data_IF_923876063261
#
_entry.id   IF_923876063261
#
_cell.length_a   1.000
_cell.length_b   1.000
_cell.length_c   1.000
_cell.angle_alpha   90.00
_cell.angle_beta   90.00
_cell.angle_gamma   90.00
#
_symmetry.space_group_name_H-M   'P 1'
#
loop_
_entity.id
_entity.type
_entity.pdbx_description
1 polymer ?
#
# COMPACT_ATOMS: atom_id res chain seq x y z
N UNK A 1 -24.74 -10.79 -13.66
CA UNK A 1 -25.99 -11.98 -13.51
C UNK A 1 -26.05 -12.58 -15.17
N UNK A 2 -25.09 -13.41 -15.69
CA UNK A 2 -25.30 -14.15 -17.28
C UNK A 2 -26.93 -14.00 -17.48
N UNK A 3 -27.91 -14.25 -16.26
CA UNK A 3 -29.62 -14.37 -17.51
C UNK A 3 -30.03 -12.71 -17.50
N UNK A 4 -29.57 -11.92 -17.09
CA UNK A 4 -30.05 -10.70 -17.19
C UNK A 4 -29.16 -9.29 -17.78
N UNK A 5 -28.33 -10.05 -18.20
CA UNK A 5 -26.67 -9.09 -19.15
C UNK A 5 -26.68 -7.95 -17.33
N UNK A 6 -26.85 -7.88 -16.23
CA UNK A 6 -26.81 -7.19 -15.55
C UNK A 6 -25.61 -6.77 -14.83
N UNK A 7 -24.63 -6.16 -15.05
CA UNK A 7 -23.41 -6.36 -14.17
C UNK A 7 -23.83 -5.50 -12.89
N UNK A 8 -23.66 -6.26 -11.77
CA UNK A 8 -23.89 -5.83 -10.49
C UNK A 8 -22.13 -5.13 -9.98
N UNK A 9 -21.73 -3.79 -9.84
CA UNK A 9 -20.55 -3.99 -9.24
C UNK A 9 -20.61 -4.15 -7.85
N UNK A 10 -19.87 -4.79 -7.45
CA UNK A 10 -19.50 -5.09 -5.85
C UNK A 10 -18.62 -3.94 -5.47
N UNK A 11 -18.98 -3.46 -5.00
CA UNK A 11 -18.85 -2.15 -4.15
C UNK A 11 -18.40 -2.79 -2.62
N UNK A 12 -16.82 -3.05 -3.00
CA UNK A 12 -15.63 -3.53 -1.90
C UNK A 12 -15.53 -2.35 -1.13
N UNK A 13 -16.26 -1.61 -0.32
CA UNK A 13 -15.56 -0.62 0.80
C UNK A 13 -15.05 -1.58 1.83
N UNK A 14 -13.99 -0.89 1.48
CA UNK A 14 -12.24 -1.41 2.54
C UNK A 14 -12.96 -1.08 3.65
N UNK A 15 -13.11 -2.35 4.98
CA UNK A 15 -13.05 -1.90 5.82
C UNK A 15 -11.72 -1.58 6.55
N UNK A 16 -12.12 -0.41 7.03
CA UNK A 16 -11.00 0.48 8.07
C UNK A 16 -10.20 0.04 8.85
N UNK A 17 -10.81 -0.95 9.73
CA UNK A 17 -10.31 -1.67 10.77
C UNK A 17 -9.40 -3.02 10.55
N UNK A 18 -10.12 -3.51 9.53
CA UNK A 18 -9.79 -4.41 8.62
C UNK A 18 -8.04 -4.60 7.70
N UNK A 19 -8.13 -3.21 7.23
CA UNK A 19 -7.17 -2.40 6.56
C UNK A 19 -5.79 -2.12 7.61
N UNK A 20 -6.47 -1.31 8.95
CA UNK A 20 -5.03 -1.23 9.72
C UNK A 20 -4.71 -2.43 10.36
N UNK A 21 -5.45 -3.36 10.75
CA UNK A 21 -5.39 -4.66 10.87
C UNK A 21 -4.08 -5.43 10.27
N UNK A 22 -4.51 -5.33 8.59
CA UNK A 22 -3.45 -5.72 7.81
C UNK A 22 -1.73 -5.13 8.24
N UNK A 23 -2.16 -3.55 7.92
CA UNK A 23 -0.73 -2.78 8.12
C UNK A 23 -0.34 -3.35 9.33
N UNK A 24 -0.43 -3.38 10.52
CA UNK A 24 -0.22 -3.51 11.93
C UNK A 24 0.22 -5.21 12.03
N UNK A 25 -0.17 -5.87 11.48
CA UNK A 25 0.22 -7.19 10.98
C UNK A 25 2.10 -7.15 10.15
N UNK A 26 1.84 -6.60 8.73
CA UNK A 26 2.54 -6.40 8.11
C UNK A 26 3.67 -5.93 8.85
N UNK A 27 3.51 -4.43 9.38
CA UNK A 27 4.86 -4.23 10.18
C UNK A 27 5.39 -4.68 11.57
N UNK A 28 4.33 -5.43 12.14
CA UNK A 28 4.82 -6.48 13.35
C UNK A 28 5.86 -7.71 12.96
N UNK A 29 5.86 -8.34 11.61
CA UNK A 29 6.56 -9.34 11.12
C UNK A 29 8.02 -8.78 10.28
N UNK A 30 7.65 -7.63 10.10
CA UNK A 30 8.77 -6.98 9.97
C UNK A 30 10.19 -6.46 11.17
N UNK A 31 9.55 -5.75 11.96
CA UNK A 31 9.77 -5.71 13.46
C UNK A 31 10.51 -6.15 14.37
N UNK A 32 9.71 -7.25 14.48
CA UNK A 32 10.09 -8.54 15.48
C UNK A 32 9.74 -9.87 15.45
N UNK A 33 10.39 -10.70 15.61
CA UNK A 33 10.43 -12.43 15.52
C UNK A 33 9.91 -12.63 16.51
N UNK A 34 8.67 -12.55 17.88
CA UNK A 34 7.80 -12.80 18.31
C UNK A 34 6.51 -12.96 17.90
N UNK A 35 6.01 -12.96 16.47
CA UNK A 35 4.83 -12.64 16.13
C UNK A 35 3.95 -13.89 16.12
N UNK A 36 2.84 -13.91 16.15
CA UNK A 36 1.52 -15.19 15.63
C UNK A 36 0.89 -13.74 14.96
N UNK A 37 0.02 -14.94 13.42
CA UNK A 37 -0.42 -14.12 12.88
C UNK A 37 -1.73 -15.05 12.38
N UNK A 38 -2.88 -14.48 13.03
CA UNK A 38 -4.39 -15.17 12.65
C UNK A 38 -4.54 -14.35 11.50
N UNK A 39 -4.95 -15.29 10.19
CA UNK A 39 -5.56 -14.21 9.03
C UNK A 39 -5.99 -15.70 8.06
N UNK A 40 -6.94 -14.84 7.60
CA UNK A 40 -7.95 -15.45 6.21
C UNK A 40 -7.19 -15.44 5.40
N UNK A 41 -7.57 -16.56 4.05
CA UNK A 41 -6.87 -16.56 2.86
C UNK A 41 -7.27 -15.28 1.90
N UNK A 42 -8.12 -14.25 2.26
CA UNK A 42 -7.80 -13.44 1.29
C UNK A 42 -7.12 -12.48 1.71
N UNK A 43 -6.68 -12.37 3.31
CA UNK A 43 -5.28 -11.40 3.61
C UNK A 43 -3.93 -11.28 3.04
N UNK A 44 -3.93 -13.06 2.49
CA UNK A 44 -2.94 -13.34 2.13
C UNK A 44 -2.54 -12.75 0.93
N UNK A 45 -3.26 -12.52 -0.20
CA UNK A 45 -3.28 -11.34 -1.26
C UNK A 45 -3.21 -9.95 -1.56
N UNK A 46 -3.22 -9.33 -2.08
CA UNK A 46 -3.01 -7.59 -2.11
C UNK A 46 -2.19 -7.03 -1.70
N UNK A 47 -0.40 -7.77 -1.47
CA UNK A 47 0.31 -7.09 -0.64
C UNK A 47 1.56 -6.66 -1.59
N UNK A 48 2.57 -6.24 -1.75
CA UNK A 48 3.92 -5.62 -2.37
C UNK A 48 4.73 -6.56 -1.46
N UNK A 49 5.99 -6.68 -2.89
CA UNK A 49 6.86 -7.64 -2.48
C UNK A 49 7.61 -7.01 -0.99
N UNK A 50 8.32 -7.78 -0.21
CA UNK A 50 8.74 -7.63 0.57
C UNK A 50 9.52 -6.76 1.13
N UNK A 51 10.67 -7.00 0.39
CA UNK A 51 12.00 -6.15 0.15
C UNK A 51 11.43 -4.90 -0.78
N UNK A 52 11.08 -4.40 -1.42
CA UNK A 52 10.02 -3.48 -1.83
C UNK A 52 9.39 -2.65 -0.66
N UNK A 53 8.39 -3.49 0.11
CA UNK A 53 7.91 -2.55 1.28
C UNK A 53 8.69 -2.15 2.50
N UNK A 54 9.98 -3.23 2.66
CA UNK A 54 10.73 -2.90 3.78
C UNK A 54 11.96 -1.67 3.28
N UNK A 55 12.03 -1.59 2.26
CA UNK A 55 12.74 -0.70 1.58
C UNK A 55 12.42 0.77 1.61
N UNK A 56 11.08 0.76 1.32
CA UNK A 56 10.07 2.21 1.35
C UNK A 56 9.53 1.98 2.56
N UNK A 57 10.79 2.64 3.67
CA UNK A 57 10.71 3.27 4.97
C UNK A 57 11.06 4.77 4.80
N UNK A 58 10.53 5.36 6.00
CA UNK A 58 11.57 6.73 6.40
C UNK A 58 11.63 6.56 7.93
N UNK A 59 12.61 6.62 8.22
CA UNK A 59 13.46 6.61 9.81
C UNK A 59 13.90 8.21 9.96
N UNK A 60 13.01 8.61 10.66
CA UNK A 60 13.38 9.55 11.60
C UNK A 60 13.96 9.58 12.55
N UNK A 61 14.35 10.68 13.42
CA UNK A 61 15.57 10.60 14.26
C UNK A 61 15.81 12.15 14.94
N UNK A 62 14.89 12.32 16.21
CA UNK A 62 15.22 13.42 17.04
C UNK A 62 16.84 14.29 16.74
N UNK A 63 16.34 15.62 16.56
CA UNK A 63 17.86 15.88 16.81
C UNK A 63 18.56 16.11 15.40
N UNK A 64 18.17 16.23 14.42
CA UNK A 64 18.72 15.34 12.91
C UNK A 64 18.63 16.29 12.23
N UNK A 65 19.11 17.03 11.37
CA UNK A 65 19.22 17.79 10.23
C UNK A 65 18.77 16.94 8.84
N UNK A 66 17.57 17.13 8.45
CA UNK A 66 16.29 16.87 7.68
C UNK A 66 15.64 18.06 7.37
N UNK A 67 15.92 17.87 5.88
CA UNK A 67 14.98 19.12 5.07
C UNK A 67 13.34 18.77 5.07
N UNK A 68 13.00 19.97 5.76
CA UNK A 68 11.26 19.66 5.91
C UNK A 68 10.71 19.20 4.38
N UNK A 69 11.19 19.66 3.19
CA UNK A 69 10.15 19.05 1.71
C UNK A 69 10.79 18.03 1.83
N UNK A 70 11.34 17.60 1.92
CA UNK A 70 12.11 16.19 1.46
C UNK A 70 11.14 15.30 2.50
N UNK A 71 11.20 15.32 3.74
CA UNK A 71 9.97 14.62 4.46
C UNK A 71 8.77 14.50 3.86
N UNK A 72 8.14 16.29 3.09
CA UNK A 72 7.28 15.94 2.78
C UNK A 72 7.21 15.06 1.39
N UNK A 73 7.82 15.26 0.53
CA UNK A 73 8.13 14.32 -0.67
C UNK A 73 8.00 12.70 -0.45
N UNK A 74 8.89 12.04 0.79
CA UNK A 74 8.66 11.23 0.97
C UNK A 74 7.74 10.54 1.61
N UNK A 75 6.47 11.24 2.51
CA UNK A 75 5.50 10.89 3.13
C UNK A 75 4.60 10.64 1.75
N UNK A 76 4.25 11.57 0.70
CA UNK A 76 4.01 11.07 -0.24
C UNK A 76 4.37 9.86 -1.48
N UNK A 77 5.37 9.74 -1.52
CA UNK A 77 6.16 8.74 -2.32
C UNK A 77 5.57 7.28 -0.92
N UNK A 78 5.16 7.19 0.22
CA UNK A 78 5.17 6.43 1.23
C UNK A 78 3.44 6.37 0.99
N UNK A 79 2.55 7.33 -0.26
CA UNK A 79 1.75 6.88 -0.31
C UNK A 79 0.63 7.84 0.97
N UNK A 80 1.06 8.39 1.95
CA UNK A 80 0.23 9.29 2.76
C UNK A 80 -0.20 10.30 2.04
N UNK A 81 -1.81 10.70 1.73
CA UNK A 81 -2.49 11.63 1.57
C UNK A 81 -1.92 13.07 2.86
N UNK A 82 -1.83 13.84 1.94
CA UNK A 82 -1.91 16.01 2.31
C UNK A 82 -2.88 15.94 2.96
N UNK A 83 -3.58 16.29 4.06
CA UNK A 83 -5.24 16.91 4.36
C UNK A 83 -4.86 17.86 5.21
N UNK A 84 -5.24 19.19 5.30
CA UNK A 84 -4.61 19.92 6.08
C UNK A 84 -5.87 20.35 7.09
N UNK A 85 -6.45 20.14 6.23
CA UNK A 85 -8.33 20.15 6.96
C UNK A 85 -8.92 18.91 7.38
N UNK A 86 -8.62 17.45 7.16
CA UNK A 86 -9.07 16.65 8.06
C UNK A 86 -7.92 15.85 8.08
N UNK A 87 -7.49 15.49 9.43
CA UNK A 87 -6.90 14.50 9.87
C UNK A 87 -7.14 12.62 10.16
N UNK A 88 -6.84 12.75 8.98
CA UNK A 88 -7.56 10.78 9.41
C UNK A 88 -5.73 10.20 8.82
N UNK A 89 -6.40 8.69 9.49
CA UNK A 89 -5.50 7.74 9.09
C UNK A 89 -4.97 7.54 7.72
N UNK A 90 -3.54 7.40 7.18
CA UNK A 90 -3.50 7.57 6.05
C UNK A 90 -2.72 8.88 5.89
N UNK A 91 -3.33 10.03 6.32
CA UNK A 91 -2.72 11.10 6.31
C UNK A 91 -1.64 11.75 6.82
N UNK A 92 -1.06 12.78 6.46
CA UNK A 92 -0.42 14.08 7.14
C UNK A 92 -0.84 15.38 6.73
N UNK A 93 -0.56 16.35 7.60
CA UNK A 93 -0.74 17.66 7.72
C UNK A 93 -0.01 18.57 8.03
N UNK A 94 0.46 19.90 7.56
CA UNK A 94 1.48 20.35 7.95
C UNK A 94 1.09 21.89 8.39
N UNK A 95 1.38 22.52 9.81
CA UNK A 95 0.99 23.51 10.49
C UNK A 95 2.15 24.71 10.73
N UNK A 96 2.62 25.52 10.27
CA UNK A 96 3.99 26.56 10.83
C UNK A 96 5.47 25.57 10.44
N UNK A 97 5.59 25.49 11.50
CA UNK A 97 7.37 24.48 11.53
C UNK A 97 6.84 23.36 11.79
N UNK A 98 5.22 23.11 11.94
CA UNK A 98 5.09 21.32 12.43
C UNK A 98 4.44 20.33 11.24
N UNK A 99 4.99 19.22 11.00
CA UNK A 99 4.11 18.18 10.37
C UNK A 99 4.08 17.16 11.16
N UNK A 100 2.77 16.36 11.44
CA UNK A 100 1.76 15.76 11.80
C UNK A 100 1.44 14.63 10.71
N UNK A 101 1.86 13.39 11.01
CA UNK A 101 1.30 12.38 9.88
C UNK A 101 0.28 10.85 11.39
N UNK A 102 -0.50 10.66 10.69
CA UNK A 102 -1.28 9.48 11.57
C UNK A 102 -0.90 8.08 10.64
N UNK A 103 -0.01 7.78 11.50
CA UNK A 103 0.16 6.22 10.63
C UNK A 103 -0.73 5.14 10.04
N UNK A 104 -0.78 4.61 9.03
CA UNK A 104 -2.17 3.44 8.55
C UNK A 104 -1.89 2.81 9.71
N UNK A 105 -1.35 2.27 10.53
CA UNK A 105 -1.71 0.86 11.68
C UNK A 105 -1.90 1.65 12.66
N UNK A 106 -1.47 2.71 13.10
CA UNK A 106 -2.38 3.32 14.33
C UNK A 106 -4.15 3.51 14.60
N UNK A 107 -4.33 3.30 15.75
CA UNK A 107 -5.46 3.57 16.11
C UNK A 107 -5.74 5.26 16.33
N UNK A 108 -5.53 5.31 17.43
CA UNK A 108 -5.60 6.84 18.63
C UNK A 108 -4.34 7.51 18.47
N UNK A 109 -3.36 6.81 17.64
CA UNK A 109 -2.07 7.73 18.26
C UNK A 109 -1.66 8.13 16.47
N UNK A 110 -0.90 9.48 16.62
CA UNK A 110 -0.20 10.49 15.28
C UNK A 110 0.97 10.32 15.85
N UNK A 111 2.23 11.10 15.22
CA UNK A 111 3.13 11.63 15.33
C UNK A 111 3.34 12.98 15.09
N UNK A 112 4.31 14.27 15.26
CA UNK A 112 4.53 15.57 15.45
C UNK A 112 5.81 15.78 15.08
N UNK A 113 6.21 16.06 14.48
CA UNK A 113 7.33 16.63 13.61
C UNK A 113 7.88 18.16 13.98
N UNK A 114 8.50 18.61 14.97
CA UNK A 114 8.90 19.67 15.24
C UNK A 114 10.00 20.19 14.76
N UNK A 115 10.22 21.17 13.72
CA UNK A 115 11.51 21.56 12.84
C UNK A 115 11.61 23.56 13.44
N UNK A 116 13.19 23.17 13.35
CA UNK A 116 13.65 24.65 13.63
C UNK A 116 14.50 24.69 12.39
N UNK A 117 13.81 25.75 11.08
CA UNK A 117 14.62 25.90 10.03
C UNK A 117 14.59 23.97 9.08
N UNK A 118 16.00 23.48 9.26
CA UNK A 118 16.52 22.39 8.43
C UNK A 118 16.63 21.13 9.45
N UNK A 119 16.27 21.59 10.61
CA UNK A 119 16.81 20.56 12.02
C UNK A 119 15.12 19.99 12.24
N UNK A 120 15.37 18.84 12.25
CA UNK A 120 14.11 18.19 13.47
C UNK A 120 14.55 17.97 14.92
N UNK A 121 14.01 18.66 15.24
CA UNK A 121 13.84 19.10 17.04
C UNK A 121 13.38 18.42 17.69
N UNK A 122 12.07 17.99 16.96
CA UNK A 122 11.63 16.99 18.77
C UNK A 122 10.64 16.32 18.11
N UNK A 123 10.18 14.76 18.19
CA UNK A 123 9.03 13.28 17.37
C UNK A 123 8.41 13.48 18.59
N UNK A 124 6.81 13.58 18.47
CA UNK A 124 6.13 13.41 19.60
C UNK A 124 5.22 12.61 19.11
N UNK A 125 4.69 11.47 20.08
CA UNK A 125 3.75 10.54 19.84
C UNK A 125 2.17 12.15 20.30
N UNK A 126 1.20 11.96 19.98
CA UNK A 126 -0.05 12.91 20.24
C UNK A 126 -1.34 11.75 20.06
N UNK A 127 -2.45 12.31 20.45
CA UNK A 127 -3.69 12.48 20.58
C UNK A 127 -3.96 13.12 18.81
N UNK A 128 -4.44 12.35 18.14
CA UNK A 128 -5.00 13.08 16.82
C UNK A 128 -6.23 13.55 16.47
N UNK A 129 -6.87 13.77 17.82
CA UNK A 129 -8.21 13.74 17.73
C UNK A 129 -7.94 15.10 18.41
N UNK A 130 -7.50 15.64 19.83
CA UNK A 130 -7.08 16.37 20.63
C UNK A 130 -5.61 17.54 20.05
N UNK A 131 -4.81 16.71 19.30
CA UNK A 131 -3.53 17.15 19.16
C UNK A 131 -2.59 17.24 20.76
N UNK A 132 -3.23 16.65 21.62
CA UNK A 132 -2.28 16.26 23.17
C UNK A 132 -0.93 15.97 22.86
N UNK A 133 0.00 15.80 23.29
CA UNK A 133 1.71 15.65 23.40
C UNK A 133 1.15 14.41 24.40
N UNK A 134 1.61 13.16 24.15
CA UNK A 134 1.12 12.14 24.81
C UNK A 134 2.80 11.45 25.63
N UNK A 135 3.61 11.43 24.48
CA UNK A 135 5.11 11.00 25.12
C UNK A 135 6.49 11.24 23.70
N UNK A 136 7.31 12.09 24.33
CA UNK A 136 8.67 12.30 23.21
C UNK A 136 9.26 10.80 22.93
N UNK A 137 9.44 11.21 21.56
CA UNK A 137 10.10 10.13 21.26
C UNK A 137 11.47 10.19 20.39
N UNK A 138 12.62 9.47 20.52
CA UNK A 138 14.00 9.82 20.16
C UNK A 138 13.94 9.26 18.86
N UNK A 139 13.28 8.39 18.14
CA UNK A 139 13.51 7.82 16.78
C UNK A 139 11.87 7.34 16.12
N UNK A 140 11.56 7.43 15.44
CA UNK A 140 10.54 6.69 14.57
C UNK A 140 10.43 6.21 13.52
N UNK A 141 9.57 5.36 12.64
CA UNK A 141 10.50 4.68 11.69
C UNK A 141 8.59 4.62 10.77
N UNK A 142 8.85 5.36 10.07
CA UNK A 142 7.31 5.39 8.83
C UNK A 142 7.46 4.25 7.99
N UNK A 143 6.17 3.46 7.99
CA UNK A 143 5.49 2.55 6.72
C UNK A 143 4.74 3.05 5.87
N UNK A 144 4.72 2.87 4.38
CA UNK A 144 4.18 2.97 3.68
C UNK A 144 2.53 3.10 4.39
N UNK A 145 1.25 3.81 3.78
CA UNK A 145 0.31 3.93 3.71
C UNK A 145 -0.58 3.12 2.93
N UNK A 146 0.62 1.84 2.24
CA UNK A 146 -0.61 1.17 1.61
C UNK A 146 0.15 0.02 1.61
N UNK A 147 -0.79 -1.13 1.32
CA UNK A 147 0.18 -2.32 1.16
C UNK A 147 0.63 -2.83 0.25
N UNK A 148 0.37 -1.84 -0.73
CA UNK A 148 1.42 -2.14 -2.33
C UNK A 148 2.14 -0.52 -2.99
N UNK A 149 2.80 -0.97 -2.46
CA UNK A 149 3.86 0.61 -2.37
C UNK A 149 4.65 -0.23 -4.07
N UNK A 150 5.72 1.33 -5.01
CA UNK A 150 6.25 0.84 -5.59
C UNK A 150 7.10 1.68 -6.23
N UNK A 151 8.61 2.05 -6.09
CA UNK A 151 9.19 3.35 -6.20
C UNK A 151 8.94 3.85 -7.63
N UNK A 152 9.25 5.15 -7.42
CA UNK A 152 8.90 5.59 -8.68
C UNK A 152 9.44 5.06 -10.17
N UNK A 153 10.65 5.03 -10.02
CA UNK A 153 11.18 4.58 -10.95
C UNK A 153 10.84 3.41 -11.66
N UNK A 154 10.46 2.49 -10.90
CA UNK A 154 10.18 1.30 -10.98
C UNK A 154 8.83 0.73 -11.78
N UNK A 155 7.70 1.93 -11.53
CA UNK A 155 6.48 2.42 -11.67
C UNK A 155 6.17 2.80 -13.11
N UNK A 156 7.51 3.89 -13.38
CA UNK A 156 7.33 4.28 -15.08
C UNK A 156 7.98 3.38 -15.94
N UNK A 157 8.84 2.49 -15.54
CA UNK A 157 9.37 1.44 -16.28
C UNK A 157 8.40 0.22 -16.94
N UNK A 158 6.97 -0.13 -15.88
CA UNK A 158 6.14 -0.75 -15.83
C UNK A 158 4.83 -0.32 -16.55
N UNK A 159 4.44 1.49 -17.17
CA UNK A 159 3.57 1.74 -17.70
C UNK A 159 3.52 1.02 -19.00
N UNK A 160 4.76 1.59 -19.79
CA UNK A 160 4.52 1.31 -21.35
C UNK A 160 4.49 -0.11 -21.16
N UNK A 161 4.99 -1.23 -20.78
CA UNK A 161 4.87 -2.66 -20.78
C UNK A 161 3.27 -2.83 -20.41
N UNK A 162 2.79 -1.93 -19.29
CA UNK A 162 1.23 -2.30 -19.05
C UNK A 162 0.49 -2.10 -20.52
N UNK A 163 0.66 -0.88 -20.97
CA UNK A 163 0.15 -0.23 -22.30
C UNK A 163 0.59 -1.02 -23.33
N UNK A 164 1.52 -1.62 -23.73
CA UNK A 164 1.58 -2.94 -24.98
C UNK A 164 0.39 -3.59 -24.33
N UNK A 165 0.78 -4.60 -23.30
CA UNK A 165 -0.33 -5.29 -23.15
C UNK A 165 -1.41 -5.13 -23.60
N UNK A 166 -2.09 -4.42 -22.80
CA UNK A 166 -3.20 -3.93 -22.76
C UNK A 166 -3.48 -3.49 -24.39
N UNK A 167 -2.94 -3.05 -25.52
CA UNK A 167 -3.29 -3.02 -26.62
C UNK A 167 -3.45 -4.50 -27.64
N UNK A 168 -2.11 -5.43 -27.16
CA UNK A 168 -2.31 -6.69 -27.93
C UNK A 168 -3.64 -7.32 -27.41
N UNK A 169 -4.16 -7.10 -25.97
CA UNK A 169 -5.28 -7.75 -25.56
C UNK A 169 -6.59 -7.27 -26.45
N UNK A 170 -6.21 -5.90 -26.40
CA UNK A 170 -7.60 -5.19 -27.34
C UNK A 170 -8.02 -5.81 -28.49
N UNK A 171 -6.53 -5.92 -29.42
CA UNK A 171 -7.04 -6.56 -30.75
C UNK A 171 -6.76 -7.89 -31.01
N UNK A 172 -6.84 -8.41 -29.91
CA UNK A 172 -6.84 -10.13 -29.57
C UNK A 172 -8.41 -9.91 -29.43
N UNK A 173 -9.20 -9.68 -28.71
CA UNK A 173 -10.95 -9.42 -28.44
C UNK A 173 -11.63 -8.92 -29.42
N UNK A 174 -10.72 -7.87 -30.24
CA UNK A 174 -11.74 -7.59 -31.36
C UNK A 174 -11.69 -8.69 -32.15
N UNK A 175 -10.68 -9.02 -32.71
CA UNK A 175 -10.34 -9.86 -33.70
C UNK A 175 -11.93 -11.34 -33.40
N UNK A 176 -11.59 -11.51 -31.53
CA UNK A 176 -12.70 -12.53 -31.69
C UNK A 176 -13.80 -12.01 -31.48
N UNK A 177 -14.33 -10.75 -32.29
CA UNK A 177 -15.63 -9.86 -32.23
C UNK A 177 -15.99 -10.14 -30.40
N UNK A 178 -15.53 -9.96 -29.64
CA UNK A 178 -15.80 -9.66 -28.42
C UNK A 178 -15.81 -7.74 -27.40
N UNK A 179 -16.38 -7.47 -28.60
CA UNK A 179 -16.49 -6.04 -28.42
C UNK A 179 -16.18 -4.97 -27.32
N UNK A 180 -17.49 -5.41 -26.28
CA UNK A 180 -18.01 -4.82 -24.96
C UNK A 180 -16.63 -5.35 -24.39
N UNK A 181 -15.71 -6.01 -24.11
CA UNK A 181 -14.66 -6.83 -23.29
C UNK A 181 -13.28 -6.02 -23.60
N UNK A 182 -13.03 -5.83 -25.00
CA UNK A 182 -12.61 -5.22 -25.52
C UNK A 182 -12.22 -3.54 -25.44
N UNK A 183 -13.46 -3.31 -25.29
CA UNK A 183 -13.85 -1.25 -24.85
C UNK A 183 -13.47 -1.20 -23.37
N UNK A 184 -14.10 -2.33 -22.59
CA UNK A 184 -13.77 -2.25 -21.20
C UNK A 184 -12.37 -2.20 -20.71
N UNK A 185 -11.62 -3.42 -21.21
CA UNK A 185 -10.23 -3.57 -20.98
C UNK A 185 -9.35 -2.20 -21.04
N UNK A 186 -9.68 -1.90 -22.32
CA UNK A 186 -9.39 -0.58 -22.74
C UNK A 186 -9.12 0.80 -21.49
N UNK A 187 -10.36 1.09 -21.30
CA UNK A 187 -11.23 1.95 -20.55
C UNK A 187 -10.46 2.07 -19.28
N UNK A 188 -10.49 0.98 -18.83
CA UNK A 188 -10.86 0.71 -16.98
C UNK A 188 -8.92 0.27 -17.26
N UNK A 189 -8.16 0.12 -17.88
CA UNK A 189 -6.43 0.04 -18.11
C UNK A 189 -6.25 1.16 -18.36
N UNK A 190 -6.55 2.40 -19.33
CA UNK A 190 -6.12 3.55 -19.43
C UNK A 190 -6.63 4.57 -18.08
N UNK A 191 -7.23 4.07 -17.55
CA UNK A 191 -7.42 4.86 -15.91
C UNK A 191 -6.53 4.68 -15.50
N UNK A 192 -6.69 3.44 -15.13
CA UNK A 192 -5.79 3.30 -14.17
C UNK A 192 -4.15 2.87 -14.17
N UNK A 193 -3.66 3.57 -15.66
CA UNK A 193 -2.15 4.15 -15.93
C UNK A 193 -2.42 5.62 -15.81
N UNK A 194 -3.43 5.97 -15.89
CA UNK A 194 -3.98 7.79 -15.56
C UNK A 194 -3.32 7.84 -13.79
N UNK A 195 -3.81 7.13 -13.51
CA UNK A 195 -3.77 7.38 -11.78
C UNK A 195 -2.49 6.61 -11.39
N UNK A 196 -1.88 5.60 -12.07
CA UNK A 196 -0.33 4.84 -11.61
C UNK A 196 0.56 6.11 -11.79
N UNK A 197 0.83 7.17 -13.16
CA UNK A 197 1.73 8.00 -13.39
C UNK A 197 0.93 9.12 -12.49
N UNK A 198 0.01 9.73 -11.89
CA UNK A 198 -0.33 10.67 -11.24
C UNK A 198 0.09 10.92 -9.83
N UNK A 199 -0.69 9.34 -9.92
CA UNK A 199 -0.49 9.01 -7.39
C UNK A 199 0.46 7.90 -7.14
N UNK A 200 0.97 7.07 -8.28
CA UNK A 200 1.10 6.19 -7.98
C UNK A 200 0.98 4.77 -7.54
N UNK A 201 -0.68 4.88 -7.20
CA UNK A 201 -1.26 3.87 -6.78
C UNK A 201 -2.80 3.56 -8.00
N UNK A 202 -2.99 2.77 -7.97
CA UNK A 202 -4.62 2.62 -8.43
C UNK A 202 -5.56 1.49 -7.62
N UNK A 203 -7.16 1.57 -7.89
CA UNK A 203 -7.52 0.34 -7.30
C UNK A 203 -7.81 -0.83 -8.28
N UNK A 204 -6.95 -2.11 -7.58
CA UNK A 204 -6.77 -3.29 -8.22
C UNK A 204 -5.19 -3.03 -8.70
N UNK A 205 -4.17 -2.61 -8.12
CA UNK A 205 -2.89 -2.63 -8.61
C UNK A 205 -2.27 -3.93 -8.28
N UNK A 206 -3.22 -4.85 -7.88
CA UNK A 206 -2.21 -6.34 -7.63
C UNK A 206 -2.16 -6.90 -9.06
N UNK A 207 -3.44 -6.50 -9.70
CA UNK A 207 -3.33 -6.99 -11.32
C UNK A 207 -2.35 -6.39 -12.19
N UNK A 208 -1.56 -5.84 -11.59
CA UNK A 208 -0.35 -5.28 -12.42
C UNK A 208 1.35 -5.71 -11.85
N UNK A 209 0.74 -6.38 -10.57
CA UNK A 209 1.75 -6.95 -10.04
C UNK A 209 3.18 -7.60 -10.77
N UNK A 210 2.80 -8.34 -11.45
CA UNK A 210 3.52 -8.93 -12.56
C UNK A 210 4.95 -7.80 -12.72
N UNK A 211 4.59 -7.04 -13.53
CA UNK A 211 4.84 -5.70 -14.10
C UNK A 211 6.10 -4.42 -12.78
N UNK A 212 5.15 -4.81 -11.78
CA UNK A 212 5.82 -3.97 -10.36
C UNK A 212 6.77 -4.41 -9.85
N UNK A 213 6.67 -5.77 -9.61
CA UNK A 213 7.26 -6.49 -9.04
C UNK A 213 8.78 -7.32 -9.95
N UNK A 214 8.79 -7.25 -11.37
CA UNK A 214 9.80 -7.73 -12.08
C UNK A 214 9.48 -9.34 -12.43
N UNK A 215 8.26 -9.95 -12.02
CA UNK A 215 8.12 -11.30 -12.03
C UNK A 215 7.65 -11.80 -13.66
N UNK A 216 8.00 -12.95 -13.76
CA UNK A 216 7.46 -13.24 -14.98
C UNK A 216 6.01 -14.13 -15.70
N UNK A 217 5.53 -14.08 -16.49
CA UNK A 217 4.37 -14.07 -16.68
C UNK A 217 3.98 -15.76 -16.40
N UNK A 218 3.20 -16.31 -15.25
CA UNK A 218 2.83 -17.35 -14.91
C UNK A 218 3.85 -17.33 -13.08
N UNK A 219 4.38 -16.55 -12.58
CA UNK A 219 4.59 -16.75 -11.36
C UNK A 219 3.91 -16.22 -10.69
N UNK A 220 3.58 -16.73 -9.34
CA UNK A 220 2.57 -16.21 -8.77
C UNK A 220 3.01 -14.75 -7.94
N UNK A 221 2.26 -14.01 -7.35
CA UNK A 221 1.77 -12.81 -7.25
C UNK A 221 2.30 -12.29 -5.91
N UNK A 222 3.14 -11.58 -5.40
CA UNK A 222 3.70 -11.81 -3.75
C UNK A 222 2.83 -11.48 -2.90
N UNK A 223 3.21 -12.61 -1.63
CA UNK A 223 2.16 -12.69 -1.05
C UNK A 223 2.33 -12.64 0.35
N UNK A 224 1.52 -13.05 1.79
CA UNK A 224 1.62 -12.56 2.97
C UNK A 224 2.78 -13.82 3.62
N UNK A 225 2.65 -14.72 3.06
CA UNK A 225 4.17 -15.87 3.14
C UNK A 225 5.25 -15.35 2.78
N UNK A 226 5.85 -14.56 2.14
CA UNK A 226 7.14 -13.78 1.77
C UNK A 226 7.43 -12.86 2.90
N UNK A 227 6.91 -12.60 3.82
CA UNK A 227 6.76 -11.76 5.19
C UNK A 227 7.83 -12.62 5.87
N UNK A 228 7.05 -14.22 5.90
CA UNK A 228 7.13 -15.04 6.95
C UNK A 228 8.49 -15.13 7.20
N UNK A 229 9.57 -15.05 8.37
CA UNK A 229 10.47 -15.97 8.67
C UNK A 229 10.66 -17.46 8.19
N UNK A 230 12.01 -17.69 7.93
CA UNK A 230 12.34 -18.92 7.32
C UNK A 230 12.13 -20.42 8.30
N UNK A 231 12.13 -19.77 9.37
CA UNK A 231 11.69 -21.20 11.10
C UNK A 231 10.37 -20.72 10.60
N UNK A 232 9.50 -20.15 10.65
CA UNK A 232 8.28 -19.87 10.93
C UNK A 232 6.99 -21.33 10.94
N UNK A 233 6.32 -21.58 11.44
CA UNK A 233 5.46 -22.39 12.02
C UNK A 233 4.23 -22.23 11.08
N UNK A 234 3.47 -22.37 10.25
CA UNK A 234 2.45 -22.65 9.35
C UNK A 234 1.11 -23.41 9.80
N UNK A 235 -0.02 -22.66 10.30
CA UNK A 235 -0.86 -24.11 10.72
C UNK A 235 -2.14 -23.64 10.38
N UNK A 236 -2.85 -24.50 8.80
CA UNK A 236 -3.90 -24.59 7.93
C UNK A 236 -5.12 -24.64 8.51
N UNK A 237 -6.03 -24.32 8.92
CA UNK A 237 -7.37 -24.70 9.56
C UNK A 237 -8.06 -24.88 8.08
N UNK A 238 -9.22 -26.14 8.02
CA UNK A 238 -9.46 -26.33 7.28
C UNK A 238 -8.97 -26.55 5.82
N UNK A 239 -7.68 -27.02 5.27
CA UNK A 239 -6.75 -26.94 4.43
C UNK A 239 -7.45 -27.94 3.39
N UNK A 240 -8.51 -28.25 3.39
CA UNK A 240 -8.96 -29.53 2.50
C UNK A 240 -9.59 -27.96 1.61
N UNK A 241 -10.34 -26.87 2.19
CA UNK A 241 -10.37 -26.01 1.63
C UNK A 241 -9.48 -24.62 1.21
N UNK A 242 -8.90 -24.56 2.10
CA UNK A 242 -7.93 -23.55 1.83
C UNK A 242 -6.56 -23.89 1.11
N UNK A 243 -6.39 -24.86 1.22
CA UNK A 243 -5.00 -25.34 0.02
C UNK A 243 -5.59 -25.13 -1.35
N UNK A 244 -6.60 -25.79 -1.57
CA UNK A 244 -7.30 -25.80 -3.04
C UNK A 244 -7.73 -24.19 -3.06
N UNK A 245 -7.88 -23.49 -2.45
CA UNK A 245 -7.93 -21.93 -2.75
C UNK A 245 -6.68 -20.96 -2.56
N UNK A 246 -5.83 -21.89 -2.10
CA UNK A 246 -4.24 -21.17 -2.52
C UNK A 246 -3.63 -21.07 -3.58
N UNK A 247 -3.78 -22.50 -3.97
CA UNK A 247 -3.41 -23.03 -5.14
C UNK A 247 -4.10 -23.09 -6.56
N UNK A 248 -5.43 -21.93 -6.79
CA UNK A 248 -6.19 -22.02 -7.94
C UNK A 248 -5.61 -20.92 -8.81
#
# INVERSE_FOLDING_TARGET
VARTDTYIEKDSSINEQIDRMRHSATRALLERSDVIIVASVSCIYGIGAVETYADMTEKLVASSQVERNEIMKRFVELQYNRNDADFSRGSFRVRGDTIEIFPSHYEDRAWRFSFFGDELEAIWEIDPLTGEKIKALDEVVVYPSSHYVTPRPTLMQALPKIKAEMKARVEQLTAEGRLIEAQRIQERTTFDLEMLETTGYCNGIENYSRYLTGRNPGDPPPTLFEYLPENALLFVDESHVSVSQIGG
#
